data_IF_997006834129
#
_entry.id   IF_997006834129
#
_cell.length_a   1.000
_cell.length_b   1.000
_cell.length_c   1.000
_cell.angle_alpha   90.00
_cell.angle_beta   90.00
_cell.angle_gamma   90.00
#
_symmetry.space_group_name_H-M   'P 1'
#
loop_
_entity.id
_entity.type
_entity.pdbx_description
1 polymer ?
#
# COMPACT_ATOMS: atom_id res chain seq x y z
N UNK A 1 -6.55 28.83 28.96
CA UNK A 1 -6.08 28.53 27.67
C UNK A 1 -6.65 27.24 27.91
N UNK A 2 -7.30 26.68 27.18
CA UNK A 2 -7.49 25.07 26.65
C UNK A 2 -6.25 24.77 25.97
N UNK A 3 -6.20 23.72 25.72
CA UNK A 3 -4.64 23.05 25.14
C UNK A 3 -5.52 22.61 23.48
N UNK A 4 -4.88 23.19 22.77
CA UNK A 4 -4.74 23.21 21.01
C UNK A 4 -5.30 21.37 20.98
N UNK A 5 -6.44 21.03 20.94
CA UNK A 5 -6.36 19.15 20.01
C UNK A 5 -5.65 19.14 19.48
N UNK A 6 -4.76 18.67 19.45
CA UNK A 6 -3.81 18.08 17.60
C UNK A 6 -4.57 17.00 17.47
N UNK A 7 -5.27 17.46 16.34
CA UNK A 7 -6.03 16.68 15.52
C UNK A 7 -4.79 15.78 14.73
N UNK A 8 -5.06 14.38 14.74
CA UNK A 8 -4.50 13.18 14.66
C UNK A 8 -5.18 12.82 13.73
N UNK A 9 -5.09 12.85 12.27
CA UNK A 9 -5.81 12.32 11.07
C UNK A 9 -5.23 11.16 11.20
N UNK A 10 -5.88 9.85 11.18
CA UNK A 10 -5.19 8.64 11.62
C UNK A 10 -6.31 7.54 10.16
N UNK A 11 -6.77 8.58 9.78
CA UNK A 11 -7.81 7.88 8.24
C UNK A 11 -6.83 7.48 7.36
N UNK A 12 -5.88 8.16 7.16
CA UNK A 12 -5.14 7.83 5.61
C UNK A 12 -4.03 6.57 5.25
N UNK A 13 -4.15 5.49 6.15
CA UNK A 13 -3.42 4.40 5.89
C UNK A 13 -4.15 3.28 5.12
N UNK A 14 -5.13 3.16 4.50
CA UNK A 14 -5.51 2.21 3.76
C UNK A 14 -6.54 2.53 2.59
N UNK A 15 -5.68 3.41 1.60
CA UNK A 15 -6.55 3.91 0.37
C UNK A 15 -5.78 3.42 -1.30
N UNK A 16 -6.61 2.42 -1.59
CA UNK A 16 -6.54 2.51 -2.96
C UNK A 16 -7.96 0.78 -2.99
N UNK A 17 -9.05 1.37 -3.53
CA UNK A 17 -10.24 0.72 -4.09
C UNK A 17 -10.15 -0.89 -4.13
N UNK A 18 -11.40 -1.32 -3.82
CA UNK A 18 -12.46 -2.26 -4.05
C UNK A 18 -12.41 -2.24 -5.63
N UNK A 19 -12.23 -3.29 -6.46
CA UNK A 19 -12.82 -3.39 -7.94
C UNK A 19 -13.64 -4.25 -7.38
N UNK A 20 -15.20 -4.25 -7.15
CA UNK A 20 -16.23 -4.95 -7.19
C UNK A 20 -16.19 -6.10 -8.77
N UNK A 21 -15.76 -6.79 -8.72
CA UNK A 21 -16.90 -7.91 -9.57
C UNK A 21 -17.99 -8.11 -9.72
N UNK A 22 -19.01 -7.24 -10.37
CA UNK A 22 -20.52 -7.01 -9.92
C UNK A 22 -20.47 -7.84 -11.90
N UNK A 23 -20.58 -9.16 -11.19
CA UNK A 23 -21.23 -10.01 -12.62
C UNK A 23 -22.59 -9.31 -12.54
N UNK A 24 -23.14 -8.40 -13.58
CA UNK A 24 -24.50 -8.17 -13.93
C UNK A 24 -25.16 -8.85 -14.50
N UNK A 25 -26.61 -9.22 -14.22
CA UNK A 25 -27.07 -9.86 -14.24
C UNK A 25 -27.89 -9.73 -15.75
N UNK A 26 -28.15 -10.57 -16.73
CA UNK A 26 -28.05 -10.60 -17.87
C UNK A 26 -29.70 -10.35 -18.06
N UNK A 27 -30.00 -9.47 -18.87
CA UNK A 27 -31.62 -8.96 -18.67
C UNK A 27 -31.95 -7.30 -19.17
N UNK A 28 -31.93 -7.21 -20.30
CA UNK A 28 -32.98 -6.12 -20.79
C UNK A 28 -32.10 -5.26 -22.68
N UNK A 29 -32.81 -6.19 -23.75
CA UNK A 29 -32.32 -5.49 -24.88
C UNK A 29 -33.17 -4.01 -25.15
N UNK A 30 -32.53 -2.81 -24.97
CA UNK A 30 -32.74 -1.82 -25.18
C UNK A 30 -31.66 -1.24 -26.20
N UNK A 31 -31.77 -0.63 -27.62
CA UNK A 31 -30.86 -0.18 -28.59
C UNK A 31 -30.32 1.01 -28.34
N UNK A 32 -28.90 0.72 -27.56
CA UNK A 32 -28.24 2.35 -27.32
C UNK A 32 -27.02 2.29 -28.53
N UNK A 33 -26.95 3.29 -29.01
CA UNK A 33 -25.90 3.14 -29.98
C UNK A 33 -24.71 3.26 -29.03
N UNK A 34 -23.42 1.80 -29.88
CA UNK A 34 -22.49 1.53 -28.66
C UNK A 34 -21.63 3.30 -28.49
N UNK A 35 -21.22 3.78 -27.49
CA UNK A 35 -20.74 4.90 -27.48
C UNK A 35 -18.91 3.98 -28.08
N UNK A 36 -18.23 4.90 -27.86
CA UNK A 36 -17.07 4.79 -28.19
C UNK A 36 -16.42 4.73 -27.22
N UNK A 37 -15.37 3.25 -26.66
CA UNK A 37 -14.71 2.75 -25.56
C UNK A 37 -13.78 3.57 -25.23
N UNK A 38 -14.51 4.63 -24.41
CA UNK A 38 -13.53 5.19 -24.01
C UNK A 38 -12.29 5.11 -23.38
N UNK A 39 -11.26 5.79 -23.89
CA UNK A 39 -10.15 5.24 -23.04
C UNK A 39 -9.88 5.07 -21.95
N UNK A 40 -9.85 3.99 -21.75
CA UNK A 40 -9.64 3.36 -19.52
C UNK A 40 -7.77 3.66 -19.26
N UNK A 41 -7.69 5.15 -19.22
CA UNK A 41 -6.50 5.34 -18.66
C UNK A 41 -6.57 6.83 -18.56
N UNK A 42 -5.22 7.10 -17.35
CA UNK A 42 -4.97 7.93 -17.19
C UNK A 42 -3.97 8.66 -18.50
N UNK A 43 -3.36 9.61 -18.30
CA UNK A 43 -2.81 9.93 -20.17
C UNK A 43 -1.48 10.03 -19.06
N UNK A 44 -0.57 8.92 -19.84
CA UNK A 44 0.80 8.79 -19.22
C UNK A 44 1.70 9.60 -20.44
N UNK A 45 2.22 10.46 -19.44
CA UNK A 45 3.22 11.65 -19.81
C UNK A 45 4.60 11.10 -20.36
N UNK A 46 5.20 11.33 -21.16
CA UNK A 46 6.82 11.24 -21.26
C UNK A 46 7.43 11.34 -20.40
N UNK A 47 8.92 10.84 -20.01
CA UNK A 47 9.99 11.05 -18.95
C UNK A 47 10.05 12.22 -18.93
N UNK A 48 10.25 13.52 -19.95
CA UNK A 48 10.76 14.44 -19.65
C UNK A 48 9.65 15.94 -18.85
N UNK A 49 8.36 15.47 -19.88
CA UNK A 49 7.15 16.04 -19.03
C UNK A 49 7.10 15.77 -17.80
N UNK A 50 7.03 14.51 -17.44
CA UNK A 50 6.77 13.84 -16.12
C UNK A 50 7.67 14.52 -15.00
N UNK A 51 9.36 14.59 -15.27
CA UNK A 51 10.07 14.75 -14.76
C UNK A 51 10.10 16.64 -14.25
N UNK A 52 9.58 17.13 -15.50
CA UNK A 52 9.38 18.56 -15.10
C UNK A 52 8.04 19.08 -14.11
N UNK A 53 7.17 18.36 -13.98
CA UNK A 53 6.23 18.05 -12.63
C UNK A 53 6.38 17.74 -11.49
N UNK A 54 7.37 16.78 -11.33
CA UNK A 54 7.82 16.32 -10.08
C UNK A 54 8.66 17.38 -8.98
N UNK A 55 8.58 17.05 -7.88
CA UNK A 55 9.52 18.01 -6.96
C UNK A 55 11.61 18.17 -7.59
N UNK A 56 11.88 18.90 -7.19
CA UNK A 56 12.83 19.29 -7.61
C UNK A 56 13.94 18.23 -7.53
N UNK A 57 14.73 17.79 -8.10
CA UNK A 57 15.31 16.05 -8.18
C UNK A 57 17.25 16.21 -7.67
N UNK A 58 17.20 16.28 -6.10
CA UNK A 58 18.79 16.17 -5.90
C UNK A 58 19.37 15.48 -6.50
N UNK A 59 19.53 13.67 -6.63
CA UNK A 59 20.29 13.25 -7.33
C UNK A 59 18.97 12.33 -7.83
N UNK A 60 19.54 11.60 -8.90
CA UNK A 60 18.65 10.56 -9.51
C UNK A 60 19.79 9.32 -10.56
N UNK A 61 19.78 7.79 -9.85
CA UNK A 61 20.52 7.27 -10.93
C UNK A 61 20.11 6.62 -12.43
N UNK A 62 18.83 7.15 -12.53
CA UNK A 62 18.42 6.97 -14.39
C UNK A 62 17.61 8.18 -14.31
N UNK A 63 17.14 9.03 -15.67
CA UNK A 63 16.04 9.50 -15.98
C UNK A 63 15.10 9.01 -16.76
N UNK A 64 14.65 7.39 -16.65
CA UNK A 64 13.84 6.65 -17.38
C UNK A 64 12.68 6.81 -15.70
N UNK A 65 11.26 6.66 -15.90
CA UNK A 65 10.40 6.81 -15.31
C UNK A 65 9.32 5.64 -15.39
N UNK A 66 9.07 4.83 -14.11
CA UNK A 66 8.20 3.57 -14.38
C UNK A 66 7.00 4.03 -15.08
N UNK A 67 6.04 3.99 -15.97
CA UNK A 67 4.52 3.75 -16.49
C UNK A 67 4.31 4.37 -15.51
N UNK A 68 3.66 3.89 -14.44
CA UNK A 68 2.55 4.41 -13.16
C UNK A 68 3.36 5.94 -12.68
N UNK A 69 4.41 5.75 -12.67
CA UNK A 69 4.90 7.46 -12.43
C UNK A 69 5.07 8.17 -13.39
N UNK A 70 4.87 8.37 -14.50
CA UNK A 70 4.68 9.13 -15.31
C UNK A 70 2.77 9.26 -15.47
N UNK A 71 2.02 8.43 -14.93
CA UNK A 71 0.58 8.42 -15.26
C UNK A 71 0.18 9.21 -13.78
N UNK A 72 1.17 9.13 -12.87
CA UNK A 72 0.82 10.11 -11.43
C UNK A 72 1.18 11.60 -11.87
N UNK A 73 2.52 11.84 -12.34
CA UNK A 73 2.98 12.76 -12.19
C UNK A 73 2.02 14.54 -12.21
N UNK A 74 1.63 14.13 -13.10
CA UNK A 74 0.57 15.27 -13.34
C UNK A 74 -0.93 15.64 -12.28
N UNK A 75 -1.24 14.51 -11.47
CA UNK A 75 -2.10 14.98 -10.57
C UNK A 75 -1.71 14.87 -9.29
N UNK A 76 -0.92 14.27 -8.90
CA UNK A 76 -0.43 13.75 -7.88
C UNK A 76 1.59 14.08 -8.16
N UNK A 77 2.01 15.16 -8.35
CA UNK A 77 3.23 15.27 -8.57
C UNK A 77 4.45 14.78 -6.86
N UNK A 78 3.97 15.16 -5.95
CA UNK A 78 4.91 15.17 -4.72
C UNK A 78 4.58 13.80 -4.02
N UNK A 79 3.31 12.92 -4.24
CA UNK A 79 2.42 11.90 -3.66
C UNK A 79 3.58 10.88 -4.96
N UNK A 80 4.09 10.97 -6.30
CA UNK A 80 4.62 10.29 -7.43
C UNK A 80 5.93 10.37 -6.72
N UNK A 81 6.59 11.62 -6.32
CA UNK A 81 7.94 11.58 -5.87
C UNK A 81 8.73 10.67 -4.60
N UNK A 82 7.63 11.04 -3.61
CA UNK A 82 7.33 10.40 -2.26
C UNK A 82 7.46 8.71 -2.61
N UNK A 83 6.44 8.18 -3.62
CA UNK A 83 6.02 6.65 -3.97
C UNK A 83 7.27 6.02 -4.78
N UNK A 84 8.37 6.95 -5.31
CA UNK A 84 9.64 6.40 -6.05
C UNK A 84 10.63 5.97 -5.00
N UNK A 85 10.69 7.02 -4.14
CA UNK A 85 11.40 6.44 -2.67
C UNK A 85 11.09 5.27 -1.88
N UNK A 86 10.26 5.32 -1.73
CA UNK A 86 8.94 4.69 -1.10
C UNK A 86 9.28 2.92 -2.31
N UNK A 87 9.25 2.81 -3.34
CA UNK A 87 9.64 1.77 -4.44
C UNK A 87 10.71 1.06 -4.03
N UNK A 88 12.24 2.10 -4.70
CA UNK A 88 13.01 2.25 -4.00
C UNK A 88 13.19 1.20 -2.75
N UNK A 89 13.12 1.84 -1.40
CA UNK A 89 13.41 1.15 -0.40
C UNK A 89 12.72 0.16 -0.07
N UNK A 90 11.64 -0.43 -0.44
CA UNK A 90 10.87 -1.91 -0.68
C UNK A 90 11.94 -2.76 -1.67
N UNK A 91 11.90 -2.07 -3.20
CA UNK A 91 12.78 -3.04 -3.54
C UNK A 91 13.66 -3.42 -3.47
N UNK A 92 14.97 -2.69 -2.75
CA UNK A 92 16.39 -2.58 -2.48
C UNK A 92 16.62 -3.13 -0.93
N UNK A 93 15.79 -3.13 -0.19
CA UNK A 93 15.73 -3.08 1.56
C UNK A 93 17.00 -4.83 1.54
N UNK A 94 17.40 -4.03 2.76
CA UNK A 94 18.52 -5.47 3.92
C UNK A 94 17.84 -6.26 4.61
N UNK A 95 16.12 -5.75 5.06
CA UNK A 95 15.92 -6.10 6.34
C UNK A 95 15.78 -7.64 6.41
N UNK A 96 14.93 -8.10 5.38
CA UNK A 96 15.38 -9.91 5.11
C UNK A 96 15.45 -10.26 3.30
N UNK A 97 15.95 -11.09 3.82
CA UNK A 97 17.03 -12.19 1.65
C UNK A 97 16.09 -11.43 0.99
N UNK A 98 17.12 -10.73 -0.15
CA UNK A 98 16.62 -10.40 -1.56
C UNK A 98 15.90 -11.45 -2.10
N UNK A 99 16.09 -12.82 -2.08
CA UNK A 99 15.13 -13.58 -3.21
C UNK A 99 13.85 -13.97 -2.13
N UNK A 100 13.98 -14.29 -1.30
CA UNK A 100 12.84 -14.27 -0.58
C UNK A 100 11.92 -13.05 -0.79
N UNK A 101 12.09 -12.38 -0.67
CA UNK A 101 11.37 -10.53 -0.66
C UNK A 101 11.00 -10.71 -2.45
N UNK A 102 11.63 -11.07 -2.89
CA UNK A 102 11.25 -10.86 -4.36
C UNK A 102 10.25 -11.89 -4.71
N UNK A 103 10.34 -13.27 -4.21
CA UNK A 103 9.23 -14.16 -4.44
C UNK A 103 8.05 -14.27 -3.81
N UNK A 104 8.05 -13.34 -2.41
CA UNK A 104 6.84 -12.64 -2.13
C UNK A 104 6.09 -11.75 -2.30
N UNK A 105 6.76 -10.52 -3.40
CA UNK A 105 6.19 -9.74 -4.13
C UNK A 105 5.45 -10.43 -5.40
N UNK A 106 6.15 -11.34 -5.68
CA UNK A 106 5.85 -12.32 -7.34
C UNK A 106 4.11 -13.08 -6.66
N UNK A 107 4.28 -13.53 -5.12
CA UNK A 107 3.45 -14.14 -5.04
C UNK A 107 2.04 -13.62 -4.54
N UNK A 108 2.64 -12.12 -4.20
CA UNK A 108 1.38 -10.87 -4.06
C UNK A 108 0.73 -10.65 -5.22
N UNK A 109 1.51 -10.53 -6.36
CA UNK A 109 1.12 -10.20 -7.48
C UNK A 109 0.33 -11.27 -8.39
N UNK A 110 0.75 -12.30 -8.45
CA UNK A 110 -0.02 -13.55 -8.91
C UNK A 110 -1.55 -13.21 -8.29
N UNK A 111 -1.63 -13.41 -7.03
CA UNK A 111 -2.63 -13.45 -6.00
C UNK A 111 -3.85 -11.93 -6.18
N UNK A 112 -3.26 -10.99 -6.70
CA UNK A 112 -3.92 -9.78 -6.97
C UNK A 112 -4.00 -9.83 -8.76
N UNK A 113 -3.56 -10.76 -9.29
CA UNK A 113 -3.36 -10.53 -10.76
C UNK A 113 -2.70 -9.36 -11.17
N UNK A 114 -1.73 -9.09 -10.62
CA UNK A 114 -1.21 -7.35 -11.14
C UNK A 114 -0.02 -8.20 -12.22
N UNK A 115 -0.33 -8.37 -13.67
CA UNK A 115 0.83 -8.35 -14.45
C UNK A 115 1.91 -7.25 -14.50
N UNK A 116 2.10 -6.16 -14.25
CA UNK A 116 2.86 -5.20 -14.10
C UNK A 116 4.05 -5.72 -12.70
N UNK A 117 3.41 -5.52 -11.65
CA UNK A 117 4.18 -5.86 -9.91
C UNK A 117 4.90 -7.71 -10.21
N UNK A 118 4.08 -8.88 -11.27
CA UNK A 118 4.81 -9.65 -11.42
C UNK A 118 6.12 -9.27 -12.37
N UNK A 119 5.69 -8.75 -13.35
CA UNK A 119 7.18 -9.14 -14.24
C UNK A 119 8.42 -8.20 -13.08
N UNK A 120 7.82 -7.22 -12.91
CA UNK A 120 8.62 -6.58 -11.77
C UNK A 120 9.73 -7.51 -10.77
N UNK A 121 8.51 -8.08 -10.13
CA UNK A 121 8.74 -9.00 -9.18
C UNK A 121 9.79 -10.15 -9.79
N UNK A 122 9.68 -10.65 -11.14
CA UNK A 122 10.57 -11.62 -11.56
C UNK A 122 11.93 -10.84 -11.95
N UNK A 123 12.04 -9.99 -12.34
CA UNK A 123 13.02 -9.32 -12.65
C UNK A 123 14.24 -8.76 -11.10
N UNK A 124 13.48 -8.57 -9.92
CA UNK A 124 14.33 -8.57 -8.79
C UNK A 124 14.69 -9.81 -8.42
N UNK A 125 13.66 -10.82 -8.62
CA UNK A 125 14.27 -11.87 -8.45
C UNK A 125 15.32 -12.43 -9.38
N UNK A 126 15.59 -12.16 -10.40
CA UNK A 126 16.46 -12.68 -11.42
C UNK A 126 18.26 -11.73 -10.68
N UNK A 127 17.62 -10.71 -10.58
CA UNK A 127 18.87 -9.69 -9.97
C UNK A 127 19.22 -10.24 -8.69
N UNK A 128 18.47 -10.46 -7.75
CA UNK A 128 18.68 -11.08 -6.94
C UNK A 128 19.61 -12.37 -6.97
N UNK A 129 19.60 -13.18 -7.57
CA UNK A 129 20.86 -14.23 -8.22
C UNK A 129 19.38 -15.54 -8.06
N UNK A 130 18.56 -15.27 -8.50
CA UNK A 130 17.43 -16.44 -8.57
C UNK A 130 17.12 -16.96 -10.37
N UNK A 131 17.17 -17.64 -10.33
CA UNK A 131 16.63 -18.38 -12.07
C UNK A 131 15.91 -18.45 -12.33
N UNK A 132 15.58 -18.60 -13.85
CA UNK A 132 14.13 -19.07 -14.12
C UNK A 132 13.28 -20.05 -13.89
N UNK A 133 14.01 -21.20 -13.50
CA UNK A 133 13.57 -22.18 -12.62
C UNK A 133 13.01 -21.97 -11.58
N UNK A 134 13.49 -20.96 -10.67
CA UNK A 134 12.94 -20.41 -9.38
C UNK A 134 11.55 -19.55 -9.81
N UNK A 135 11.44 -19.23 -10.88
CA UNK A 135 9.98 -18.30 -11.67
C UNK A 135 9.21 -19.53 -11.87
N UNK A 136 9.61 -20.54 -12.76
CA UNK A 136 8.81 -21.34 -13.28
C UNK A 136 8.12 -22.28 -12.38
N UNK A 137 8.79 -22.65 -10.94
CA UNK A 137 8.45 -23.37 -10.15
C UNK A 137 7.37 -22.39 -9.03
N UNK A 138 7.71 -21.27 -9.09
CA UNK A 138 6.28 -20.15 -8.32
C UNK A 138 5.39 -20.24 -9.36
N UNK A 139 5.53 -20.08 -10.70
CA UNK A 139 4.34 -20.60 -11.44
C UNK A 139 3.52 -21.37 -11.18
N UNK A 140 4.08 -22.46 -11.49
CA UNK A 140 3.92 -24.10 -10.93
C UNK A 140 2.82 -24.11 -9.76
N UNK A 141 3.15 -23.29 -8.97
CA UNK A 141 2.51 -22.94 -7.15
C UNK A 141 3.31 -23.78 -6.47
N UNK A 142 4.75 -23.41 -6.42
CA UNK A 142 5.71 -24.01 -5.67
C UNK A 142 5.67 -23.32 -4.27
N UNK A 143 5.64 -24.41 -3.25
CA UNK A 143 5.44 -23.09 -2.00
C UNK A 143 7.20 -22.42 -1.71
N UNK A 144 8.12 -23.26 -1.99
CA UNK A 144 9.68 -23.08 -2.16
C UNK A 144 10.24 -24.18 -1.13
N UNK A 145 11.39 -24.26 -1.31
CA UNK A 145 12.16 -25.55 -1.36
C UNK A 145 13.10 -26.13 0.03
N UNK A 146 12.83 -24.88 0.87
CA UNK A 146 12.82 -24.87 2.18
C UNK A 146 11.55 -24.99 3.16
N UNK A 147 11.41 -25.63 4.78
CA UNK A 147 10.34 -24.91 5.02
C UNK A 147 10.13 -23.68 5.95
N UNK A 148 11.08 -22.84 6.14
CA UNK A 148 11.01 -21.77 6.18
C UNK A 148 10.64 -20.33 4.85
N UNK A 149 11.11 -21.12 3.49
CA UNK A 149 10.70 -20.42 2.26
C UNK A 149 8.93 -20.96 2.33
N UNK A 150 8.53 -21.95 2.47
CA UNK A 150 7.23 -22.46 2.43
C UNK A 150 6.66 -22.00 3.74
N UNK A 151 6.99 -21.09 4.38
CA UNK A 151 5.86 -20.47 5.53
C UNK A 151 6.32 -18.79 5.13
N UNK A 152 7.05 -18.45 4.59
CA UNK A 152 7.10 -16.95 4.00
C UNK A 152 6.43 -16.80 2.71
N UNK A 153 6.07 -17.80 1.98
CA UNK A 153 5.66 -17.65 0.65
C UNK A 153 3.87 -17.51 0.75
N UNK A 154 3.35 -19.05 2.11
CA UNK A 154 2.20 -19.04 2.05
C UNK A 154 1.71 -18.09 3.04
N UNK A 155 2.59 -17.04 3.92
CA UNK A 155 2.22 -16.42 4.92
C UNK A 155 2.21 -14.56 3.92
N UNK A 156 2.99 -14.98 2.47
CA UNK A 156 2.66 -13.86 1.84
C UNK A 156 1.39 -13.65 0.76
N UNK A 157 0.87 -15.03 0.65
CA UNK A 157 -0.52 -15.43 -0.26
C UNK A 157 -1.40 -15.24 0.83
N UNK A 158 -1.66 -15.27 1.99
CA UNK A 158 -2.80 -15.73 3.21
C UNK A 158 -2.86 -13.81 3.47
N UNK A 159 -1.39 -12.93 3.47
CA UNK A 159 -1.71 -11.44 3.89
C UNK A 159 -2.15 -10.77 2.36
N UNK A 160 -2.22 -11.50 1.87
CA UNK A 160 -2.86 -11.03 0.53
C UNK A 160 -4.39 -11.36 -0.09
N UNK A 161 -4.47 -12.62 0.28
CA UNK A 161 -5.79 -12.82 0.27
C UNK A 161 -6.77 -12.86 0.86
N UNK A 162 -6.43 -12.96 2.47
CA UNK A 162 -7.31 -13.38 3.80
C UNK A 162 -6.00 -13.03 5.21
N UNK A 163 -6.06 -11.51 5.14
CA UNK A 163 -4.75 -11.37 6.41
C UNK A 163 -5.36 -11.62 7.50
N UNK A 164 -6.92 -11.41 7.42
CA UNK A 164 -7.33 -11.68 9.01
C UNK A 164 -6.89 -13.23 9.20
N UNK A 165 -7.00 -14.52 8.71
CA UNK A 165 -6.77 -15.63 8.47
C UNK A 165 -5.62 -15.96 9.19
N UNK A 166 -4.35 -15.25 9.61
CA UNK A 166 -3.17 -15.67 9.48
C UNK A 166 -3.04 -15.72 11.21
N UNK A 167 -2.39 -16.70 11.53
CA UNK A 167 -2.90 -17.14 12.77
C UNK A 167 -1.25 -17.00 13.80
N UNK A 168 -1.29 -16.63 15.35
CA UNK A 168 -0.23 -16.78 15.87
C UNK A 168 0.85 -17.50 16.08
N UNK A 169 0.54 -18.74 15.47
CA UNK A 169 1.50 -19.47 15.51
C UNK A 169 2.24 -19.38 14.18
N UNK A 170 1.83 -19.20 13.02
CA UNK A 170 2.40 -18.87 11.64
C UNK A 170 3.41 -18.32 12.29
N UNK A 171 2.68 -16.58 12.76
CA UNK A 171 4.17 -15.17 12.94
C UNK A 171 5.21 -16.04 13.73
N UNK A 172 4.52 -16.75 15.00
CA UNK A 172 5.83 -17.03 15.72
C UNK A 172 6.59 -17.66 15.14
N UNK A 173 6.33 -19.19 14.75
CA UNK A 173 7.43 -19.72 13.48
C UNK A 173 8.35 -18.56 12.90
N UNK A 174 7.66 -17.50 12.26
CA UNK A 174 8.65 -16.86 11.51
C UNK A 174 9.19 -15.52 12.43
N UNK A 175 9.14 -15.91 13.45
CA UNK A 175 9.79 -14.83 14.30
C UNK A 175 11.24 -15.85 15.27
N UNK A 176 10.67 -16.98 15.63
CA UNK A 176 11.67 -18.17 15.74
C UNK A 176 12.67 -18.06 14.86
N UNK A 177 12.61 -18.63 13.58
CA UNK A 177 13.25 -18.38 12.46
C UNK A 177 14.22 -17.26 11.72
N UNK A 178 13.70 -16.07 12.05
CA UNK A 178 14.19 -14.76 11.57
C UNK A 178 14.11 -13.41 12.45
N UNK A 179 13.51 -13.75 13.60
CA UNK A 179 13.11 -12.55 14.61
C UNK A 179 12.45 -11.56 14.24
N UNK A 180 11.66 -10.79 15.69
CA UNK A 180 10.83 -9.98 14.95
C UNK A 180 10.96 -8.62 13.51
N UNK A 181 12.25 -8.34 13.48
CA UNK A 181 12.51 -6.90 12.72
C UNK A 181 12.40 -7.75 11.22
N UNK A 182 13.06 -9.00 10.69
CA UNK A 182 12.17 -9.36 9.32
C UNK A 182 10.98 -9.54 9.04
N UNK A 183 10.28 -10.00 10.18
CA UNK A 183 9.07 -10.27 10.44
C UNK A 183 8.03 -8.98 10.23
N UNK A 184 8.27 -8.13 10.68
CA UNK A 184 7.52 -6.95 10.60
C UNK A 184 8.15 -5.99 9.53
N UNK A 185 9.43 -6.21 8.57
CA UNK A 185 9.64 -6.34 7.42
C UNK A 185 8.67 -6.81 6.08
N UNK A 186 8.34 -8.24 6.71
CA UNK A 186 7.72 -8.78 6.04
C UNK A 186 5.96 -8.33 5.66
N UNK A 187 5.72 -7.91 7.00
CA UNK A 187 4.10 -7.56 6.67
C UNK A 187 4.52 -6.00 6.24
N UNK A 188 5.21 -5.08 6.05
CA UNK A 188 4.80 -3.64 5.65
C UNK A 188 5.53 -4.57 4.21
N UNK A 189 6.07 -5.25 3.67
CA UNK A 189 6.23 -5.54 2.53
C UNK A 189 5.30 -6.16 1.64
N UNK A 190 4.36 -6.89 2.34
CA UNK A 190 2.91 -6.88 1.90
C UNK A 190 1.83 -6.45 2.07
N UNK A 191 2.10 -5.45 2.56
CA UNK A 191 1.20 -3.82 2.61
C UNK A 191 1.65 -3.09 1.37
N UNK A 192 2.56 -2.60 1.34
CA UNK A 192 3.69 -2.57 0.51
C UNK A 192 2.65 -2.72 -1.30
N UNK A 193 2.97 -4.37 -1.38
CA UNK A 193 2.95 -4.78 -2.76
C UNK A 193 1.55 -4.79 -3.19
N UNK A 194 0.64 -4.90 -1.97
CA UNK A 194 -1.09 -4.80 -2.10
C UNK A 194 -0.98 -3.59 -2.10
N UNK A 195 -0.44 -2.36 -1.52
CA UNK A 195 -0.93 -0.92 -2.11
C UNK A 195 -0.74 -1.02 -3.37
N UNK A 196 0.33 -0.94 -4.01
CA UNK A 196 1.01 -0.79 -5.24
C UNK A 196 0.68 -1.75 -6.24
N UNK A 197 0.09 -3.27 -6.21
CA UNK A 197 -0.34 -3.70 -7.18
C UNK A 197 -1.88 -3.10 -7.53
N UNK A 198 -2.82 -3.25 -6.58
CA UNK A 198 -4.15 -2.11 -6.77
C UNK A 198 -4.31 -0.91 -7.40
N UNK A 199 -3.13 0.06 -7.18
CA UNK A 199 -2.60 0.98 -8.11
C UNK A 199 -2.41 0.96 -9.52
N UNK A 200 -1.48 0.26 -9.53
CA UNK A 200 -1.03 -0.40 -10.86
C UNK A 200 -2.49 -1.22 -12.09
N UNK A 201 -3.56 -1.73 -10.91
CA UNK A 201 -4.37 -2.29 -11.69
C UNK A 201 -5.46 -1.25 -12.14
N UNK A 202 -5.56 -0.58 -11.43
CA UNK A 202 -6.44 0.81 -11.15
C UNK A 202 -6.20 1.95 -12.40
N UNK A 203 -4.65 2.23 -12.33
CA UNK A 203 -4.37 2.70 -13.38
C UNK A 203 -3.96 2.27 -14.88
N UNK A 204 -4.40 0.92 -14.90
CA UNK A 204 -3.81 -0.05 -16.16
C UNK A 204 -2.80 -0.15 -16.47
N UNK A 205 -1.99 -0.02 -15.46
CA UNK A 205 -0.25 0.23 -16.18
C UNK A 205 -0.09 -0.93 -17.11
N UNK A 206 0.69 -0.39 -17.81
CA UNK A 206 1.74 -1.53 -19.15
C UNK A 206 2.92 -1.56 -18.66
N UNK A 207 3.65 -2.80 -18.48
CA UNK A 207 5.07 -2.36 -18.51
C UNK A 207 5.72 -2.06 -19.57
N UNK A 208 7.01 -1.23 -19.47
CA UNK A 208 7.74 -0.41 -20.13
C UNK A 208 8.16 -1.15 -20.92
N UNK A 209 8.28 -0.54 -22.54
CA UNK A 209 8.93 -1.04 -24.02
C UNK A 209 10.48 -1.28 -23.09
N UNK A 210 11.13 -2.63 -23.40
CA UNK A 210 12.33 -3.09 -22.94
C UNK A 210 11.77 -3.99 -21.23
N UNK A 211 10.53 -4.00 -20.95
CA UNK A 211 10.51 -4.94 -19.84
C UNK A 211 10.97 -3.89 -18.34
N UNK A 212 10.54 -4.43 -17.17
CA UNK A 212 10.63 -4.09 -15.98
C UNK A 212 12.15 -2.91 -15.95
N UNK A 213 11.83 -1.43 -15.60
CA UNK A 213 12.70 -1.05 -14.64
C UNK A 213 13.52 -1.44 -13.80
N UNK A 214 14.56 -1.26 -13.28
CA UNK A 214 15.62 -1.63 -12.20
C UNK A 214 14.86 -0.66 -11.14
N UNK A 215 15.05 -0.61 -9.79
CA UNK A 215 14.70 0.18 -8.96
C UNK A 215 15.06 1.14 -8.99
N UNK A 216 14.41 2.65 -8.70
CA UNK A 216 15.11 3.70 -9.27
C UNK A 216 15.81 4.46 -8.05
N UNK A 217 17.03 4.90 -8.19
CA UNK A 217 17.42 5.16 -6.60
C UNK A 217 17.38 6.92 -6.83
N UNK A 218 16.31 7.67 -6.12
CA UNK A 218 16.24 9.06 -6.72
C UNK A 218 15.95 9.62 -5.15
N UNK A 219 16.68 10.69 -5.01
CA UNK A 219 16.20 11.30 -4.24
C UNK A 219 15.44 13.05 -4.50
N UNK A 220 14.46 13.62 -3.64
CA UNK A 220 13.72 14.74 -3.91
C UNK A 220 14.04 15.78 -2.67
N UNK A 221 14.22 17.40 -3.28
CA UNK A 221 14.17 18.24 -2.40
C UNK A 221 12.67 18.81 -1.22
N UNK A 222 13.24 18.67 -0.17
CA UNK A 222 12.07 19.11 0.11
C UNK A 222 11.04 20.46 0.15
N UNK A 223 9.82 19.98 0.13
CA UNK A 223 9.02 21.15 -0.68
C UNK A 223 9.63 22.40 0.45
N UNK A 224 9.43 23.64 0.19
CA UNK A 224 9.42 24.96 0.81
C UNK A 224 8.32 24.90 2.05
N UNK A 225 8.31 24.94 3.38
CA UNK A 225 7.69 24.82 4.59
C UNK A 225 6.07 25.96 4.37
N UNK A 226 5.73 26.49 3.15
CA UNK A 226 4.66 27.29 3.01
C UNK A 226 4.42 27.01 1.79
N UNK A 227 5.04 25.88 1.24
CA UNK A 227 3.91 25.38 -0.40
C UNK A 227 2.95 24.65 -0.14
N UNK A 228 1.97 24.94 0.12
CA UNK A 228 1.01 23.98 0.03
C UNK A 228 0.68 23.06 -1.46
N UNK A 229 0.62 21.57 -1.75
CA UNK A 229 0.29 21.22 -2.76
C UNK A 229 -1.59 21.67 -3.22
N UNK A 230 -1.60 21.86 -4.66
CA UNK A 230 -2.80 22.23 -5.08
C UNK A 230 -3.27 21.05 -5.04
N UNK A 231 -4.22 20.68 -5.20
CA UNK A 231 -5.10 19.61 -5.17
C UNK A 231 -5.41 19.52 -6.62
N UNK A 232 -5.27 18.44 -7.71
CA UNK A 232 -5.65 18.20 -8.97
C UNK A 232 -7.37 19.04 -8.67
N UNK A 233 -7.75 19.78 -9.98
CA UNK A 233 -8.89 19.79 -10.24
C UNK A 233 -9.62 18.92 -10.18
N UNK A 234 -10.86 18.52 -10.07
CA UNK A 234 -11.97 16.98 -9.59
C UNK A 234 -13.19 18.26 -10.91
N UNK A 235 -13.16 17.82 -11.41
CA UNK A 235 -14.54 18.40 -12.81
C UNK A 235 -15.78 17.58 -12.03
N UNK A 236 -16.85 18.49 -11.62
CA UNK A 236 -18.08 18.86 -11.22
C UNK A 236 -18.69 17.20 -12.45
N UNK A 237 -19.40 16.22 -11.88
CA UNK A 237 -20.04 15.74 -12.96
C UNK A 237 -20.74 16.68 -13.52
N UNK A 238 -20.61 15.63 -15.12
CA UNK A 238 -21.30 16.50 -16.37
C UNK A 238 -22.84 16.96 -16.10
N UNK A 239 -23.59 15.65 -15.34
CA UNK A 239 -24.99 15.75 -14.80
C UNK A 239 -25.32 15.53 -13.41
N UNK A 240 -25.59 16.28 -12.79
CA UNK A 240 -26.03 15.98 -11.11
C UNK A 240 -26.47 14.60 -10.61
N UNK A 241 -26.03 13.44 -10.29
CA UNK A 241 -26.40 12.33 -10.26
C UNK A 241 -27.99 12.49 -9.58
N UNK A 242 -28.76 11.38 -10.09
CA UNK A 242 -30.29 12.05 -9.61
C UNK A 242 -30.24 11.64 -7.93
N UNK A 243 -30.92 12.88 -7.20
CA UNK A 243 -30.88 12.49 -6.11
C UNK A 243 -31.99 11.11 -5.46
N UNK A 244 -30.45 9.94 -5.30
CA UNK A 244 -31.49 8.86 -4.68
C UNK A 244 -31.44 9.37 -3.15
N UNK A 245 -32.79 9.01 -2.73
CA UNK A 245 -33.00 8.95 -1.36
C UNK A 245 -32.12 8.05 -0.62
N UNK A 246 -30.88 8.18 0.24
CA UNK A 246 -30.50 7.17 0.99
C UNK A 246 -30.86 5.79 1.08
N UNK A 247 -30.43 4.70 0.43
CA UNK A 247 -31.51 3.30 0.79
C UNK A 247 -30.59 2.77 1.93
N UNK A 248 -31.37 2.84 2.81
CA UNK A 248 -31.34 1.54 4.12
C UNK A 248 -30.93 0.07 3.25
N UNK A 249 -29.56 0.01 3.37
CA UNK A 249 -28.93 -1.16 3.02
C UNK A 249 -29.29 -2.24 4.28
N UNK A 250 -30.06 -2.93 4.05
CA UNK A 250 -30.16 -4.24 4.93
C UNK A 250 -29.18 -5.06 5.05
N UNK A 251 -28.48 -4.92 5.73
CA UNK A 251 -27.23 -5.58 5.92
C UNK A 251 -27.57 -6.51 6.97
N UNK A 252 -27.46 -7.84 7.05
CA UNK A 252 -28.27 -8.94 7.81
C UNK A 252 -26.45 -8.91 8.74
N UNK A 253 -24.90 -9.05 7.87
CA UNK A 253 -24.20 -9.34 8.88
C UNK A 253 -23.81 -8.29 9.90
N UNK A 254 -23.78 -6.97 9.44
CA UNK A 254 -24.06 -6.05 10.54
C UNK A 254 -25.01 -6.01 11.73
N UNK A 255 -26.33 -6.42 11.29
CA UNK A 255 -27.14 -6.66 12.24
C UNK A 255 -27.49 -8.02 13.19
N UNK A 256 -26.26 -9.15 12.50
CA UNK A 256 -26.11 -10.26 13.38
C UNK A 256 -25.62 -9.87 14.71
N UNK A 257 -24.72 -8.68 14.94
CA UNK A 257 -23.84 -9.03 16.50
C UNK A 257 -24.60 -7.65 17.30
N UNK A 258 -25.08 -8.13 18.16
CA UNK A 258 -25.76 -6.95 19.55
C UNK A 258 -24.54 -6.43 19.63
N UNK A 259 -25.08 -5.26 20.35
CA UNK A 259 -23.52 -4.23 21.52
C UNK A 259 -22.82 -5.05 22.24
N UNK A 260 -23.42 -6.15 22.74
CA UNK A 260 -22.97 -6.84 23.67
C UNK A 260 -21.61 -7.70 23.22
N UNK A 261 -22.42 -8.37 22.29
CA UNK A 261 -21.03 -9.33 21.62
C UNK A 261 -20.53 -8.86 20.61
N UNK A 262 -20.55 -7.88 20.51
CA UNK A 262 -19.51 -6.94 19.71
C UNK A 262 -18.14 -6.06 20.94
N UNK A 263 -18.89 -5.47 22.13
CA UNK A 263 -17.81 -5.13 23.39
C UNK A 263 -17.39 -6.54 23.75
N UNK A 264 -18.24 -7.69 24.01
CA UNK A 264 -16.77 -8.76 24.38
C UNK A 264 -16.02 -9.43 23.10
N UNK A 265 -15.82 -9.05 22.15
CA UNK A 265 -15.31 -9.18 20.66
C UNK A 265 -14.12 -8.11 21.19
N UNK A 266 -14.40 -6.67 21.06
CA UNK A 266 -13.47 -5.38 21.34
C UNK A 266 -12.36 -6.09 22.39
N UNK A 267 -13.03 -5.96 23.67
CA UNK A 267 -12.53 -6.58 24.97
C UNK A 267 -11.43 -7.58 24.93
N UNK A 268 -11.82 -8.81 24.40
CA UNK A 268 -10.86 -10.26 23.54
C UNK A 268 -9.67 -9.33 22.80
N UNK A 269 -10.41 -8.97 22.06
CA UNK A 269 -8.99 -8.23 21.04
C UNK A 269 -7.77 -7.51 21.85
N UNK A 270 -8.94 -6.39 23.04
CA UNK A 270 -7.61 -5.75 23.49
C UNK A 270 -7.12 -6.50 24.54
N UNK A 271 -7.45 -7.60 24.66
CA UNK A 271 -6.83 -8.52 26.17
C UNK A 271 -5.55 -9.66 25.29
N UNK A 272 -5.39 -9.58 24.15
CA UNK A 272 -4.35 -10.59 23.59
C UNK A 272 -3.19 -10.28 23.07
N UNK A 273 -2.18 -10.73 23.66
CA UNK A 273 -0.74 -10.90 23.78
C UNK A 273 -0.53 -9.58 22.22
N UNK A 274 0.39 -9.16 22.08
CA UNK A 274 0.91 -8.42 20.58
C UNK A 274 1.70 -9.93 20.04
N UNK A 275 1.51 -9.94 18.94
CA UNK A 275 2.44 -10.99 17.93
C UNK A 275 3.85 -10.73 18.12
N UNK A 276 4.16 -9.19 17.94
CA UNK A 276 5.69 -8.75 18.15
C UNK A 276 5.81 -7.84 19.36
N UNK A 277 6.96 -7.54 19.75
CA UNK A 277 6.59 -6.65 21.04
C UNK A 277 6.66 -4.76 20.35
N UNK A 278 6.18 -4.02 21.02
CA UNK A 278 5.58 -2.75 20.86
C UNK A 278 6.94 -2.01 21.44
N UNK A 279 8.17 -1.24 20.46
CA UNK A 279 8.97 -0.58 21.37
C UNK A 279 8.51 0.57 21.84
N UNK A 280 9.32 0.95 22.67
CA UNK A 280 9.07 2.41 23.32
C UNK A 280 9.36 3.47 22.36
N UNK A 281 8.69 4.75 22.49
CA UNK A 281 9.37 5.95 21.83
C UNK A 281 10.49 6.42 21.94
N UNK A 282 11.70 6.23 23.18
CA UNK A 282 12.42 6.61 23.60
C UNK A 282 13.82 5.48 22.78
N UNK A 283 12.73 4.42 22.52
CA UNK A 283 13.64 2.90 21.81
C UNK A 283 13.83 3.46 20.10
N UNK A 284 12.92 4.05 19.79
CA UNK A 284 12.08 4.36 18.53
C UNK A 284 12.60 4.94 17.66
N UNK A 285 12.50 6.24 18.50
CA UNK A 285 13.45 7.42 18.06
C UNK A 285 15.39 7.29 18.14
N UNK A 286 15.54 6.58 18.19
CA UNK A 286 17.40 6.62 18.32
C UNK A 286 17.62 6.29 16.50
N UNK A 287 17.51 5.31 15.96
CA UNK A 287 17.44 5.29 14.75
C UNK A 287 16.70 6.41 13.78
N UNK A 288 15.77 7.33 14.11
CA UNK A 288 14.92 8.22 13.50
C UNK A 288 15.49 9.35 13.17
N UNK A 289 15.90 10.51 11.80
CA UNK A 289 16.04 11.56 11.94
C UNK A 289 15.12 12.50 12.61
N UNK A 290 15.95 13.04 13.80
CA UNK A 290 15.13 14.32 14.67
C UNK A 290 14.47 15.42 13.98
N UNK A 291 15.11 15.68 12.54
CA UNK A 291 14.54 16.52 12.30
C UNK A 291 12.40 16.28 11.62
N UNK A 292 12.61 15.03 11.34
CA UNK A 292 11.18 14.31 10.85
C UNK A 292 10.31 14.34 12.29
N UNK A 293 11.22 13.24 13.15
CA UNK A 293 10.70 12.76 14.05
C UNK A 293 11.48 13.83 15.64
N UNK A 294 10.85 15.11 16.13
CA UNK A 294 11.62 15.82 16.97
C UNK A 294 11.25 14.88 18.42
N UNK A 295 12.19 15.09 19.28
CA UNK A 295 11.92 14.67 20.81
C UNK A 295 10.49 14.37 21.60
N UNK A 296 10.38 16.24 21.63
CA UNK A 296 8.87 16.64 21.79
C UNK A 296 7.67 16.19 21.65
N UNK A 297 7.68 15.51 20.51
CA UNK A 297 6.44 14.88 19.81
C UNK A 297 6.33 13.26 19.93
N UNK A 298 6.22 12.65 21.16
CA UNK A 298 5.85 11.58 21.07
C UNK A 298 5.25 10.40 20.24
N UNK A 299 5.45 10.03 19.63
CA UNK A 299 4.38 8.84 18.93
C UNK A 299 3.75 8.30 19.78
N UNK A 300 2.16 8.02 20.11
CA UNK A 300 2.10 7.18 20.93
C UNK A 300 1.08 5.96 20.29
N UNK A 301 0.76 5.74 19.40
CA UNK A 301 0.10 5.15 18.18
C UNK A 301 1.17 3.81 18.18
N UNK A 302 0.80 2.37 18.99
CA UNK A 302 1.68 1.47 19.38
C UNK A 302 1.65 0.73 17.68
N UNK A 303 0.79 0.92 16.63
CA UNK A 303 1.10 0.44 15.55
C UNK A 303 2.48 1.27 15.02
N UNK A 304 2.79 2.72 14.69
CA UNK A 304 3.31 3.41 14.68
C UNK A 304 4.50 3.31 15.31
N UNK A 305 4.56 2.72 16.58
CA UNK A 305 5.99 2.44 17.15
C UNK A 305 6.73 1.03 16.28
N UNK A 306 5.70 0.06 16.60
CA UNK A 306 6.22 -1.22 15.95
C UNK A 306 6.28 -1.17 14.40
N UNK A 307 6.25 -0.20 13.49
CA UNK A 307 6.69 -0.05 12.21
C UNK A 307 7.51 0.88 12.46
N UNK A 308 8.10 1.66 13.25
CA UNK A 308 9.17 3.00 13.01
C UNK A 308 10.07 2.73 14.46
N UNK A 309 10.08 1.12 14.98
CA UNK A 309 11.21 0.76 15.74
C UNK A 309 11.65 -0.70 15.29
N UNK A 310 11.03 -1.15 14.64
CA UNK A 310 11.52 -2.33 14.35
C UNK A 310 11.79 -2.10 12.42
N UNK A 311 11.57 -1.06 11.73
CA UNK A 311 11.68 -0.79 10.66
C UNK A 311 12.15 0.76 10.12
N UNK A 312 13.10 1.12 10.74
CA UNK A 312 13.14 2.66 10.58
C UNK A 312 13.97 3.46 9.66
N UNK A 313 13.83 2.52 8.59
CA UNK A 313 14.36 3.10 7.23
C UNK A 313 12.47 2.41 5.92
N UNK A 314 11.99 1.57 6.23
CA UNK A 314 10.53 1.39 5.55
C UNK A 314 9.52 2.23 6.22
N UNK A 315 9.40 2.12 7.66
CA UNK A 315 8.29 2.80 8.39
C UNK A 315 8.42 4.43 8.22
N UNK A 316 9.60 4.94 8.47
CA UNK A 316 9.10 6.78 8.15
C UNK A 316 9.03 6.95 6.29
N UNK A 317 9.52 6.14 5.52
CA UNK A 317 9.30 6.25 4.12
C UNK A 317 8.10 5.99 3.51
N UNK A 318 7.04 4.73 4.13
CA UNK A 318 5.55 4.53 4.32
C UNK A 318 4.83 6.06 4.79
N UNK A 319 5.34 6.17 5.92
CA UNK A 319 4.49 7.30 6.77
C UNK A 319 4.60 8.64 5.55
N UNK A 320 5.60 9.02 5.38
CA UNK A 320 5.96 10.01 4.50
C UNK A 320 4.82 10.16 3.00
N UNK A 321 5.03 8.51 2.29
CA UNK A 321 4.18 8.60 1.28
C UNK A 321 2.56 8.69 1.70
N UNK A 322 2.29 8.46 2.57
CA UNK A 322 0.72 9.26 2.92
C UNK A 322 0.33 10.23 3.81
N UNK A 323 1.20 10.91 4.24
CA UNK A 323 1.06 11.87 4.46
C UNK A 323 1.05 12.65 3.40
N UNK A 324 2.24 12.49 2.69
CA UNK A 324 2.38 13.50 1.47
C UNK A 324 0.87 13.21 0.68
N UNK A 325 0.43 11.84 0.76
CA UNK A 325 -0.94 11.81 -0.32
C UNK A 325 -1.97 12.39 0.40
N UNK A 326 -2.29 12.36 1.70
CA UNK A 326 -3.38 13.02 2.44
C UNK A 326 -3.27 14.35 2.31
N UNK A 327 -1.99 15.19 1.93
CA UNK A 327 -1.96 16.64 1.64
C UNK A 327 -2.32 16.66 0.10
N UNK A 328 -1.74 16.29 -0.27
CA UNK A 328 -1.60 16.76 -2.08
C UNK A 328 -3.20 16.04 -2.63
N UNK A 329 -3.66 14.95 -2.46
CA UNK A 329 -5.13 14.44 -2.64
C UNK A 329 -5.97 15.57 -2.37
N UNK A 330 -5.71 15.94 -0.95
CA UNK A 330 -6.89 16.78 -0.20
C UNK A 330 -8.23 16.21 -0.21
N UNK A 331 -8.27 15.41 -0.05
CA UNK A 331 -10.14 14.42 0.12
C UNK A 331 -10.37 14.90 0.60
N UNK A 332 -11.83 14.53 0.60
CA UNK A 332 -13.25 14.67 1.62
C UNK A 332 -13.12 14.11 2.91
N UNK A 333 -12.77 14.77 4.05
CA UNK A 333 -12.82 13.86 5.23
C UNK A 333 -14.25 13.26 5.03
N UNK A 334 -15.34 12.93 4.94
CA UNK A 334 -16.58 12.17 4.52
C UNK A 334 -16.44 11.07 4.07
N UNK A 335 -15.81 10.93 2.81
CA UNK A 335 -15.14 10.51 2.06
C UNK A 335 -13.97 9.45 2.41
N UNK A 336 -13.37 9.93 2.91
CA UNK A 336 -12.08 9.07 3.55
C UNK A 336 -12.65 8.07 4.72
N UNK A 337 -13.57 8.81 5.82
CA UNK A 337 -13.38 8.09 6.46
C UNK A 337 -14.81 6.91 6.44
N UNK A 338 -15.41 6.80 5.26
CA UNK A 338 -16.47 6.22 4.57
C UNK A 338 -15.54 5.28 4.11
N UNK A 339 -14.16 5.39 3.21
CA UNK A 339 -13.57 4.33 2.50
C UNK A 339 -12.48 3.59 3.61
N UNK A 340 -12.70 4.17 5.14
CA UNK A 340 -11.66 3.35 6.17
C UNK A 340 -12.64 2.24 6.16
N UNK A 341 -13.94 2.35 6.99
CA UNK A 341 -14.85 1.55 6.79
C UNK A 341 -15.40 0.34 6.21
N UNK A 342 -15.56 0.62 4.81
CA UNK A 342 -15.99 0.17 3.98
C UNK A 342 -14.60 -1.15 3.54
N UNK A 343 -13.00 -0.97 3.39
CA UNK A 343 -12.17 -1.42 3.54
C UNK A 343 -11.70 -2.08 5.07
N UNK A 344 -11.67 -1.28 6.30
CA UNK A 344 -11.61 -2.43 7.31
C UNK A 344 -12.43 -3.60 7.15
N UNK A 345 -13.31 -3.62 7.00
CA UNK A 345 -14.67 -4.40 6.40
C UNK A 345 -14.42 -5.41 5.45
N UNK A 346 -14.08 -5.05 4.51
CA UNK A 346 -13.91 -5.85 3.73
C UNK A 346 -12.50 -6.64 3.35
N UNK A 347 -12.10 -6.36 4.20
CA UNK A 347 -10.47 -6.86 4.60
C UNK A 347 -10.58 -7.68 5.97
N UNK A 348 -11.68 -7.26 6.29
CA UNK A 348 -12.15 -8.04 8.47
C UNK A 348 -10.57 -7.92 8.92
N UNK A 349 -10.06 -6.57 8.60
CA UNK A 349 -9.26 -5.88 9.66
C UNK A 349 -10.32 -5.33 10.87
N UNK A 350 -9.58 -5.41 12.09
CA UNK A 350 -9.97 -5.56 13.19
C UNK A 350 -9.47 -4.52 13.87
N UNK A 351 -10.04 -3.60 13.79
CA UNK A 351 -9.23 -1.98 14.88
C UNK A 351 -10.34 -2.00 15.81
#
# INVERSE_FOLDING_TARGET
MPPALVRFTVAVVLLVCTSLTCSAPAGAAGGEEPAAPATRGLPVLDDDDAWALLPEVEDASSRRLPVWARALAGSLPRTTAAMLELDYLYRTSDAFDRKLRARMRWVAARANRCEYSRAVAEADLLAAGGTRQDIEQLAAGATGSTPLDRAALSFARKMTLAASTVTDEEVSYLIEELGERPVVAMVLQMAYANFQDRLLISLGSEIEPGGPLPPLEVHFAAPPPDQKPEPAARPAPIEPAPESAPQKIADSDWKSLNFLQLQERMEAQRSRSGRVSVPTWESARRELDPKLYPPDRPVRIKWSLVVLGHQPRLGPAWIKCLRTFGREANQDRVFEETLFWVITRSLQCFY
#
